data_IF_328557817004
#
_entry.id   IF_328557817004
#
_cell.length_a   1.000
_cell.length_b   1.000
_cell.length_c   1.000
_cell.angle_alpha   90.00
_cell.angle_beta   90.00
_cell.angle_gamma   90.00
#
_symmetry.space_group_name_H-M   'P 1'
#
loop_
_entity.id
_entity.type
_entity.pdbx_description
1 polymer ?
#
# COMPACT_ATOMS: atom_id res chain seq x y z
N UNK A 1 5.10 -28.79 12.11
CA UNK A 1 6.21 -27.70 12.09
C UNK A 1 5.71 -27.13 13.57
N UNK A 2 7.12 -26.59 13.49
CA UNK A 2 6.73 -26.11 15.42
C UNK A 2 6.93 -24.61 15.33
N UNK A 3 6.45 -23.60 14.34
CA UNK A 3 6.62 -22.24 14.60
C UNK A 3 5.48 -21.38 14.78
N UNK A 4 4.34 -22.18 15.67
CA UNK A 4 3.38 -21.40 15.54
C UNK A 4 3.11 -21.11 17.40
N UNK A 5 3.88 -20.43 18.23
CA UNK A 5 3.34 -20.00 19.33
C UNK A 5 3.10 -18.79 19.46
N UNK A 6 2.26 -18.37 20.50
CA UNK A 6 1.61 -17.50 20.82
C UNK A 6 2.28 -16.95 21.99
N UNK A 7 2.56 -15.53 21.58
CA UNK A 7 3.26 -14.16 22.88
C UNK A 7 1.97 -13.75 23.71
N UNK A 8 1.94 -13.61 25.03
CA UNK A 8 1.14 -12.68 25.53
C UNK A 8 2.01 -11.59 26.12
N UNK A 9 1.25 -10.58 26.09
CA UNK A 9 2.00 -9.61 27.17
C UNK A 9 1.91 -10.07 28.90
N UNK A 10 3.02 -9.82 29.28
CA UNK A 10 3.69 -10.67 30.78
C UNK A 10 4.60 -9.46 31.32
N UNK A 11 4.21 -9.55 32.29
CA UNK A 11 5.25 -8.76 33.09
C UNK A 11 6.72 -9.39 34.13
N UNK A 12 6.94 -10.69 33.66
CA UNK A 12 8.39 -11.13 33.75
C UNK A 12 9.25 -11.04 33.13
N UNK A 13 10.65 -10.95 33.49
CA UNK A 13 11.38 -10.65 32.52
C UNK A 13 11.45 -11.17 30.99
N UNK A 14 11.89 -12.64 31.11
CA UNK A 14 11.79 -13.15 29.81
C UNK A 14 10.54 -12.86 29.09
N UNK A 15 9.15 -13.07 29.48
CA UNK A 15 8.47 -12.86 28.68
C UNK A 15 7.80 -11.67 28.09
N UNK A 16 8.59 -10.81 28.90
CA UNK A 16 8.45 -9.28 28.49
C UNK A 16 9.10 -9.04 27.04
N UNK A 17 10.52 -9.73 26.94
CA UNK A 17 11.13 -9.60 26.26
C UNK A 17 10.94 -10.20 25.04
N UNK A 18 10.18 -11.35 24.99
CA UNK A 18 9.50 -12.52 24.28
C UNK A 18 8.46 -11.55 23.52
N UNK A 19 7.41 -10.85 24.32
CA UNK A 19 6.54 -10.10 23.93
C UNK A 19 7.33 -8.98 23.08
N UNK A 20 7.76 -8.20 23.54
CA UNK A 20 8.89 -7.32 22.29
C UNK A 20 9.33 -7.56 21.17
N UNK A 21 9.73 -8.93 21.26
CA UNK A 21 10.57 -9.53 20.14
C UNK A 21 9.43 -9.57 18.52
N UNK A 22 8.39 -10.58 19.50
CA UNK A 22 6.92 -10.91 19.19
C UNK A 22 6.39 -9.62 17.81
N UNK A 23 6.02 -8.46 18.92
CA UNK A 23 6.46 -7.18 18.27
C UNK A 23 6.99 -6.96 17.03
N UNK A 24 8.22 -6.73 17.28
CA UNK A 24 9.44 -6.82 16.35
C UNK A 24 8.68 -7.51 14.89
N UNK A 25 8.76 -8.56 15.21
CA UNK A 25 8.32 -8.90 14.06
C UNK A 25 7.12 -8.95 12.91
N UNK A 26 5.96 -8.45 13.67
CA UNK A 26 4.74 -8.29 13.22
C UNK A 26 5.19 -6.80 12.60
N UNK A 27 5.93 -5.53 13.54
CA UNK A 27 6.43 -4.37 12.76
C UNK A 27 7.26 -4.57 11.73
N UNK A 28 7.79 -5.53 11.29
CA UNK A 28 8.66 -5.78 10.39
C UNK A 28 8.14 -6.02 8.60
N UNK A 29 6.85 -6.92 9.55
CA UNK A 29 6.41 -7.31 8.51
C UNK A 29 5.12 -6.38 7.82
N UNK A 30 4.41 -5.65 8.72
CA UNK A 30 3.53 -4.33 8.53
C UNK A 30 4.29 -3.05 7.65
N UNK A 31 5.85 -3.08 8.16
CA UNK A 31 6.59 -2.22 7.23
C UNK A 31 6.39 -2.30 6.14
N UNK A 32 6.38 -3.63 5.46
CA UNK A 32 6.91 -4.16 4.58
C UNK A 32 5.73 -4.16 3.81
N UNK A 33 4.74 -4.63 4.35
CA UNK A 33 3.35 -4.60 3.51
C UNK A 33 2.82 -3.03 3.33
N UNK A 34 2.66 -2.06 4.25
CA UNK A 34 2.60 -0.98 4.43
C UNK A 34 3.42 0.19 2.83
N UNK A 35 5.09 -0.28 2.83
CA UNK A 35 5.47 0.17 2.03
C UNK A 35 5.42 -0.13 0.32
N UNK A 36 4.84 -1.38 0.47
CA UNK A 36 4.67 -2.28 -0.92
C UNK A 36 3.25 -1.94 -1.36
N UNK A 37 2.16 -2.45 -0.45
CA UNK A 37 1.69 -2.44 -0.71
C UNK A 37 0.11 -1.01 -0.75
N UNK A 38 0.35 -1.13 0.68
CA UNK A 38 -0.63 0.62 0.98
C UNK A 38 0.12 1.86 0.28
N UNK A 39 1.47 1.68 0.20
CA UNK A 39 2.27 3.30 -0.34
C UNK A 39 2.29 2.80 -1.77
N UNK A 40 3.29 2.22 -2.11
CA UNK A 40 3.87 1.73 -3.83
C UNK A 40 2.84 1.05 -4.65
N UNK A 41 1.81 0.16 -4.05
CA UNK A 41 1.09 -0.32 -5.09
C UNK A 41 -0.15 0.48 -5.40
N UNK A 42 -0.45 1.25 -4.12
CA UNK A 42 -2.43 1.37 -4.05
C UNK A 42 -2.58 2.84 -4.12
N UNK A 43 -1.13 3.59 -4.27
CA UNK A 43 -1.12 4.98 -4.57
C UNK A 43 -0.72 5.52 -5.84
N UNK A 44 1.43 4.83 -5.89
CA UNK A 44 1.79 5.46 -7.01
C UNK A 44 1.76 4.88 -8.35
N UNK A 45 1.80 3.26 -7.92
CA UNK A 45 1.16 1.97 -8.99
C UNK A 45 -0.03 2.65 -9.68
N UNK A 46 -1.13 2.49 -8.72
CA UNK A 46 -2.36 2.26 -9.50
C UNK A 46 -2.88 3.80 -10.12
N UNK A 47 -1.76 4.34 -9.38
CA UNK A 47 -2.24 5.82 -10.41
C UNK A 47 -1.88 6.45 -11.40
N UNK A 48 -0.42 6.13 -12.08
CA UNK A 48 0.12 6.26 -13.15
C UNK A 48 -0.61 6.15 -14.14
N UNK A 49 -1.40 4.53 -14.21
CA UNK A 49 -2.02 4.31 -15.36
C UNK A 49 -3.15 5.20 -16.20
N UNK A 50 -3.74 6.40 -14.54
CA UNK A 50 -4.77 7.14 -15.23
C UNK A 50 -4.22 8.34 -15.77
N UNK A 51 -2.97 8.43 -15.40
CA UNK A 51 -2.54 9.88 -15.44
C UNK A 51 -1.85 9.63 -17.26
N UNK A 52 -1.35 8.20 -17.74
CA UNK A 52 -1.19 7.98 -19.24
C UNK A 52 -2.14 8.18 -19.62
N UNK A 53 -3.58 7.31 -19.46
CA UNK A 53 -4.77 7.39 -20.43
C UNK A 53 -5.07 8.88 -20.09
N UNK A 54 -5.47 9.89 -19.44
CA UNK A 54 -5.54 11.01 -19.16
C UNK A 54 -5.15 12.26 -20.36
N UNK A 55 -3.91 11.81 -20.53
CA UNK A 55 -2.75 12.54 -20.88
C UNK A 55 -3.58 12.41 -23.05
N UNK A 56 -3.23 10.76 -23.06
CA UNK A 56 -3.34 10.23 -24.85
C UNK A 56 -4.59 10.60 -25.06
N UNK A 57 -5.94 10.46 -24.05
CA UNK A 57 -7.33 10.48 -24.49
C UNK A 57 -7.99 11.64 -24.43
N UNK A 58 -7.43 12.59 -23.54
CA UNK A 58 -8.37 14.07 -23.36
C UNK A 58 -7.18 14.70 -24.04
N UNK A 59 -8.05 16.19 -24.65
CA UNK A 59 -7.36 17.16 -24.93
C UNK A 59 -7.19 17.81 -24.00
N UNK A 60 -6.06 18.85 -23.21
CA UNK A 60 -6.06 19.68 -22.45
C UNK A 60 -7.05 20.88 -22.35
N UNK A 61 -8.25 21.39 -23.27
CA UNK A 61 -9.45 21.73 -23.63
C UNK A 61 -10.44 20.90 -22.41
N UNK A 62 -10.61 19.85 -22.27
CA UNK A 62 -11.56 18.96 -21.95
C UNK A 62 -11.89 19.01 -20.44
N UNK A 63 -12.63 19.45 -20.05
CA UNK A 63 -13.22 19.69 -18.18
C UNK A 63 -12.55 18.47 -17.67
N UNK A 64 -12.41 17.09 -17.82
CA UNK A 64 -12.11 16.30 -17.43
C UNK A 64 -10.64 15.89 -17.18
N UNK A 65 -9.75 16.39 -17.87
CA UNK A 65 -8.61 16.64 -17.87
C UNK A 65 -7.65 17.57 -17.26
N UNK A 66 -8.46 19.06 -17.70
CA UNK A 66 -9.10 20.29 -16.11
C UNK A 66 -8.75 20.34 -14.55
N UNK A 67 -9.45 19.13 -14.18
CA UNK A 67 -10.04 18.67 -13.50
C UNK A 67 -9.11 17.70 -12.68
N UNK A 68 -8.85 16.63 -13.28
CA UNK A 68 -7.76 15.68 -12.92
C UNK A 68 -6.46 15.95 -12.92
N UNK A 69 -5.86 17.03 -14.33
CA UNK A 69 -4.66 17.07 -14.05
C UNK A 69 -3.55 17.79 -12.78
N UNK A 70 -4.14 18.80 -11.81
CA UNK A 70 -3.81 19.01 -10.87
C UNK A 70 -2.99 18.37 -9.75
N UNK A 71 -3.89 17.12 -9.96
CA UNK A 71 -4.12 15.28 -9.28
C UNK A 71 -2.52 14.62 -9.42
N UNK A 72 -2.53 14.83 -10.56
CA UNK A 72 -1.20 13.97 -11.18
C UNK A 72 0.11 14.68 -10.93
N UNK A 73 0.22 15.87 -10.51
CA UNK A 73 1.53 16.38 -10.46
C UNK A 73 2.49 15.85 -10.11
N UNK A 74 3.75 15.65 -10.85
CA UNK A 74 5.21 14.85 -10.24
C UNK A 74 5.04 13.58 -10.15
N UNK A 75 3.45 12.42 -10.19
CA UNK A 75 3.61 11.50 -9.85
C UNK A 75 4.10 10.55 -10.73
N UNK A 76 4.18 10.99 -12.13
CA UNK A 76 5.62 10.44 -13.51
C UNK A 76 6.76 10.51 -12.91
N UNK A 77 7.15 11.37 -12.41
CA UNK A 77 8.39 11.86 -12.19
C UNK A 77 9.24 11.08 -11.00
N UNK A 78 8.43 11.01 -10.17
CA UNK A 78 8.81 10.49 -8.97
C UNK A 78 8.76 8.68 -8.88
N UNK A 79 7.74 7.97 -9.80
CA UNK A 79 7.79 6.85 -10.11
C UNK A 79 9.00 6.92 -10.83
N UNK A 80 8.93 7.49 -11.86
CA UNK A 80 10.83 6.99 -12.75
C UNK A 80 11.75 7.05 -11.85
N UNK A 81 12.05 7.79 -10.87
CA UNK A 81 12.81 8.05 -9.90
C UNK A 81 13.06 6.76 -8.62
N UNK A 82 11.78 6.02 -8.62
CA UNK A 82 11.69 5.10 -7.89
C UNK A 82 12.18 3.90 -8.72
N UNK A 83 11.44 3.26 -10.12
CA UNK A 83 12.15 2.53 -10.81
C UNK A 83 13.69 2.59 -10.98
N UNK A 84 14.10 4.05 -10.85
CA UNK A 84 15.81 3.69 -11.33
C UNK A 84 16.75 3.46 -9.58
N UNK A 85 16.00 4.08 -8.68
CA UNK A 85 16.80 4.38 -7.61
C UNK A 85 16.20 3.41 -5.81
N UNK A 86 15.05 3.23 -5.91
CA UNK A 86 14.32 3.26 -5.12
C UNK A 86 13.59 1.46 -4.94
N UNK A 87 13.32 1.03 -6.06
CA UNK A 87 12.72 -0.73 -6.13
C UNK A 87 13.33 -1.49 -7.47
N UNK A 88 14.49 -0.72 -7.52
CA UNK A 88 14.97 -1.72 -8.50
C UNK A 88 16.07 -2.80 -7.65
N UNK A 89 16.25 -3.59 -8.68
CA UNK A 89 17.12 -4.99 -8.24
C UNK A 89 18.42 -4.31 -7.14
N UNK A 90 18.78 -4.65 -6.18
CA UNK A 90 19.82 -4.07 -5.30
C UNK A 90 19.26 -2.23 -4.53
N UNK A 91 18.40 -2.16 -4.79
CA UNK A 91 17.90 -1.25 -4.75
C UNK A 91 17.79 -0.90 -2.91
N UNK A 92 17.08 0.88 -2.74
CA UNK A 92 16.89 0.61 -1.44
C UNK A 92 16.06 0.03 -1.10
N UNK A 93 14.64 -0.51 -1.42
CA UNK A 93 13.37 -0.83 -0.93
C UNK A 93 14.08 -2.87 -0.27
N UNK A 94 14.86 -3.34 -1.68
CA UNK A 94 15.51 -4.46 -1.21
C UNK A 94 16.27 -4.51 -0.51
N UNK A 95 17.31 -3.69 -0.30
CA UNK A 95 18.29 -3.51 0.88
C UNK A 95 17.86 -3.31 2.54
N UNK A 96 16.73 -2.67 2.82
CA UNK A 96 16.13 -2.27 4.25
C UNK A 96 14.87 -2.92 4.14
N UNK A 97 14.00 -3.29 3.95
CA UNK A 97 13.33 -4.16 3.77
C UNK A 97 13.27 -5.89 4.18
N UNK A 98 12.62 -6.43 4.71
CA UNK A 98 12.54 -8.25 4.85
C UNK A 98 12.73 -9.07 3.88
N UNK A 99 11.72 -8.35 3.17
CA UNK A 99 11.28 -9.19 1.40
C UNK A 99 12.60 -9.01 0.46
N UNK A 100 13.62 -8.32 0.61
CA UNK A 100 14.70 -8.12 0.10
C UNK A 100 14.17 -8.59 -1.54
N UNK A 101 15.15 -9.07 -2.64
CA UNK A 101 14.99 -9.39 -3.77
C UNK A 101 12.83 -9.97 -4.26
N UNK A 102 12.40 -9.90 -3.36
CA UNK A 102 11.11 -10.56 -3.23
C UNK A 102 10.33 -9.25 -3.61
N UNK A 103 10.22 -8.18 -3.12
CA UNK A 103 9.51 -7.07 -2.63
C UNK A 103 8.65 -6.45 -4.15
N UNK A 104 9.10 -6.42 -4.70
CA UNK A 104 8.25 -6.08 -5.92
C UNK A 104 6.96 -7.47 -6.40
N UNK A 105 7.55 -8.62 -6.60
CA UNK A 105 6.58 -9.59 -6.44
C UNK A 105 5.62 -9.94 -5.74
N UNK A 106 6.17 -9.56 -4.64
CA UNK A 106 4.80 -9.55 -3.21
C UNK A 106 4.17 -8.65 -3.38
N UNK A 107 4.64 -7.23 -4.04
CA UNK A 107 2.97 -6.07 -4.53
C UNK A 107 2.45 -6.57 -5.68
N UNK A 108 3.17 -7.32 -6.70
CA UNK A 108 2.54 -8.33 -8.12
C UNK A 108 1.08 -8.98 -7.08
N UNK A 109 1.79 -9.81 -6.66
CA UNK A 109 0.93 -11.02 -5.59
C UNK A 109 -0.42 -10.06 -5.13
N UNK A 110 -0.45 -8.84 -4.15
CA UNK A 110 -1.07 -8.05 -3.34
C UNK A 110 -2.11 -7.88 -4.37
N UNK A 111 -1.53 -7.08 -5.76
CA UNK A 111 -2.54 -6.32 -6.71
C UNK A 111 -3.60 -7.73 -7.19
N UNK A 112 -3.21 -8.77 -7.37
CA UNK A 112 -3.95 -9.88 -7.94
C UNK A 112 -5.06 -10.03 -7.14
N UNK A 113 -4.53 -10.21 -5.84
CA UNK A 113 -5.34 -10.75 -4.84
C UNK A 113 -6.26 -9.74 -4.10
N UNK A 114 -5.76 -8.90 -3.90
CA UNK A 114 -6.72 -7.81 -3.32
C UNK A 114 -6.65 -6.10 -3.92
N UNK A 115 -6.21 -6.14 -4.87
CA UNK A 115 -6.78 -4.80 -5.50
C UNK A 115 -8.19 -4.70 -6.57
N UNK A 116 -9.15 -3.85 -5.90
CA UNK A 116 -10.38 -3.33 -6.36
C UNK A 116 -10.41 -2.31 -6.58
N UNK A 117 -10.38 -1.34 -7.66
CA UNK A 117 -10.98 0.12 -7.69
C UNK A 117 -12.06 0.79 -6.72
N UNK A 118 -12.87 -0.44 -6.85
CA UNK A 118 -14.17 0.40 -6.23
C UNK A 118 -13.76 -0.15 -4.99
N UNK A 119 -13.00 -0.50 -4.50
CA UNK A 119 -12.67 -0.86 -2.74
C UNK A 119 -11.60 0.33 -2.64
N UNK A 120 -11.50 1.19 -3.42
CA UNK A 120 -10.42 2.51 -2.95
C UNK A 120 -11.14 3.57 -2.17
N UNK A 121 -13.09 3.59 -2.80
CA UNK A 121 -13.31 4.81 -1.91
C UNK A 121 -13.40 4.29 -0.06
N UNK A 122 -12.41 5.46 0.42
CA UNK A 122 -12.89 5.49 2.13
C UNK A 122 -13.81 5.23 2.57
N UNK A 123 -15.46 5.13 1.92
CA UNK A 123 -16.35 4.23 2.18
C UNK A 123 -16.43 2.92 2.23
N UNK A 124 -16.29 2.30 1.29
CA UNK A 124 -16.50 1.43 0.64
C UNK A 124 -15.03 -0.14 1.43
N UNK A 125 -13.72 0.95 1.69
CA UNK A 125 -12.68 0.42 2.39
C UNK A 125 -13.07 0.31 3.54
N UNK A 126 -13.61 0.82 4.44
CA UNK A 126 -14.04 1.03 5.76
C UNK A 126 -15.51 0.02 5.93
N UNK A 127 -16.23 -0.38 5.04
CA UNK A 127 -17.27 -1.45 5.34
C UNK A 127 -16.65 -2.73 5.04
N UNK A 128 -15.88 -2.64 4.00
CA UNK A 128 -14.99 -4.06 3.26
C UNK A 128 -14.51 -5.11 4.29
N UNK A 129 -13.98 -3.95 5.25
CA UNK A 129 -12.83 -4.12 6.15
C UNK A 129 -13.79 -4.76 7.45
N UNK A 130 -14.97 -4.47 7.43
CA UNK A 130 -15.86 -4.59 8.63
C UNK A 130 -15.59 -3.42 9.79
N UNK A 131 -14.83 -2.45 9.38
CA UNK A 131 -14.76 -1.36 10.15
C UNK A 131 -15.88 -0.35 10.43
N UNK A 132 -17.11 0.19 9.37
CA UNK A 132 -17.84 0.50 9.60
C UNK A 132 -18.76 0.08 8.96
N UNK A 133 -20.13 0.70 8.96
CA UNK A 133 -21.56 0.18 8.42
C UNK A 133 -22.17 1.14 7.74
N UNK A 134 -23.20 0.50 6.54
CA UNK A 134 -23.73 1.65 6.25
C UNK A 134 -25.00 2.25 7.26
N UNK A 135 -25.19 3.51 7.36
CA UNK A 135 -26.17 4.13 7.93
C UNK A 135 -27.10 4.92 7.05
N UNK A 136 -28.54 4.13 7.12
CA UNK A 136 -29.68 4.81 6.42
C UNK A 136 -29.30 6.12 6.86
N UNK A 137 -29.57 6.59 8.03
CA UNK A 137 -29.48 8.19 8.33
C UNK A 137 -29.03 9.37 8.25
N UNK A 138 -27.75 8.40 7.73
CA UNK A 138 -26.43 9.23 7.31
C UNK A 138 -25.80 9.37 5.87
N UNK A 139 -26.35 9.67 4.87
CA UNK A 139 -25.74 8.95 3.75
C UNK A 139 -24.62 9.38 2.92
N UNK A 140 -24.19 10.81 3.90
CA UNK A 140 -22.72 11.36 3.21
C UNK A 140 -21.69 10.76 4.22
N UNK A 141 -22.11 9.59 4.83
CA UNK A 141 -21.20 9.51 6.47
C UNK A 141 -21.30 10.05 7.66
#
# INVERSE_FOLDING_TARGET
>A
PQWKEVYCPTWHATGSWLWKLAKAHVLAQYSGYHQLVSHWLRTHCATEPYIIATNRQLSAMHPIYRLLHPHFRYTMEINSLARDALINANGIIENSFFPGKYSMELSSVAYDLEWRFDRQALPEDLISRGMAVKDPDAPYG
#
